data_IF_506111697987
#
_entry.id   IF_506111697987
#
_cell.length_a   1.000
_cell.length_b   1.000
_cell.length_c   1.000
_cell.angle_alpha   90.00
_cell.angle_beta   90.00
_cell.angle_gamma   90.00
#
_symmetry.space_group_name_H-M   'P 1'
#
loop_
_entity.id
_entity.type
_entity.pdbx_description
1 polymer ?
#
# COMPACT_ATOMS: atom_id res chain seq x y z
N UNK A 1 -17.43 25.55 1.38
CA UNK A 1 -17.56 24.23 1.91
C UNK A 1 -16.67 23.37 2.73
N UNK A 2 -17.06 23.61 4.00
CA UNK A 2 -15.78 23.31 5.22
C UNK A 2 -16.17 20.94 4.92
N UNK A 3 -15.26 20.85 4.74
CA UNK A 3 -14.87 19.05 4.69
C UNK A 3 -15.37 18.80 6.07
N UNK A 4 -16.23 18.31 6.67
CA UNK A 4 -16.41 17.84 7.91
C UNK A 4 -15.86 16.42 8.13
N UNK A 5 -15.39 17.33 9.14
CA UNK A 5 -14.25 15.65 10.37
C UNK A 5 -14.39 14.55 9.72
N UNK A 6 -14.18 14.21 8.41
CA UNK A 6 -13.75 12.77 8.51
C UNK A 6 -12.03 12.56 8.53
N UNK A 7 -11.84 11.77 10.11
CA UNK A 7 -10.44 11.78 10.37
C UNK A 7 -9.83 11.01 9.16
N UNK A 8 -8.84 11.21 8.97
CA UNK A 8 -7.39 10.78 7.85
C UNK A 8 -5.71 11.29 8.91
N UNK A 9 -5.57 9.91 9.24
CA UNK A 9 -4.12 10.10 9.96
C UNK A 9 -2.89 9.14 9.17
N UNK A 10 -2.22 9.53 8.88
CA UNK A 10 -1.05 8.82 8.37
C UNK A 10 0.72 9.02 9.27
N UNK A 11 0.65 7.52 9.69
CA UNK A 11 2.37 7.20 10.48
C UNK A 11 2.91 6.49 9.86
N UNK A 12 4.37 7.91 9.62
CA UNK A 12 5.25 7.31 9.26
C UNK A 12 6.26 5.82 9.77
N UNK A 13 6.49 4.68 9.39
CA UNK A 13 7.45 3.83 10.00
C UNK A 13 8.78 4.12 10.53
N UNK A 14 8.79 3.91 11.50
CA UNK A 14 10.00 3.70 12.66
C UNK A 14 11.24 2.87 11.18
N UNK A 15 12.63 4.02 11.48
CA UNK A 15 13.37 3.50 11.08
C UNK A 15 14.19 2.22 10.12
N UNK A 16 14.22 1.92 11.53
CA UNK A 16 14.31 -0.21 11.57
C UNK A 16 13.15 -0.97 10.61
N UNK A 17 11.74 -0.10 10.35
CA UNK A 17 11.06 -0.75 9.24
C UNK A 17 10.87 -0.14 7.91
N UNK A 18 11.57 1.54 7.87
CA UNK A 18 11.09 2.22 6.43
C UNK A 18 11.65 1.08 5.28
N UNK A 19 12.16 0.19 5.14
CA UNK A 19 12.11 -0.60 3.93
C UNK A 19 11.22 -1.98 4.02
N UNK A 20 10.63 -2.05 4.99
CA UNK A 20 9.48 -3.19 4.72
C UNK A 20 7.94 -2.42 4.56
N UNK A 21 7.73 -1.35 5.37
CA UNK A 21 6.73 -0.25 5.80
C UNK A 21 6.85 0.71 4.96
N UNK A 22 5.54 1.09 4.18
CA UNK A 22 5.41 2.11 3.16
C UNK A 22 4.93 3.50 4.23
N UNK A 23 4.18 3.03 4.89
CA UNK A 23 3.35 3.75 5.86
C UNK A 23 2.25 3.15 6.77
N UNK A 24 1.11 3.47 7.69
CA UNK A 24 0.59 3.33 8.45
C UNK A 24 -0.81 3.93 7.97
N UNK A 25 -2.08 3.87 7.39
CA UNK A 25 -2.81 4.88 7.46
C UNK A 25 -4.47 4.86 8.42
N UNK A 26 -5.14 5.18 8.78
CA UNK A 26 -6.24 5.21 9.12
C UNK A 26 -6.85 6.17 8.22
N UNK A 27 -8.60 5.49 8.03
CA UNK A 27 -9.61 6.42 8.01
C UNK A 27 -10.95 6.59 8.99
N UNK A 28 -11.42 7.45 9.53
CA UNK A 28 -12.39 7.39 10.26
C UNK A 28 -13.79 8.30 10.02
N UNK A 29 -15.04 7.58 9.62
CA UNK A 29 -16.03 8.24 9.08
C UNK A 29 -17.18 8.29 9.94
N UNK A 30 -16.73 7.54 11.52
CA UNK A 30 -18.02 7.60 12.30
C UNK A 30 -19.15 8.16 12.81
N UNK A 31 -18.15 9.41 12.77
CA UNK A 31 -19.00 10.74 13.09
C UNK A 31 -19.75 11.64 12.24
N UNK A 32 -19.30 11.06 11.09
CA UNK A 32 -19.85 12.40 9.54
C UNK A 32 -20.83 11.04 8.79
N UNK A 33 -22.19 12.21 8.22
CA UNK A 33 -22.54 11.85 7.26
C UNK A 33 -22.37 12.10 5.97
N UNK A 34 -21.77 11.24 5.44
CA UNK A 34 -21.59 11.24 3.90
C UNK A 34 -22.36 11.22 2.69
N UNK A 35 -22.22 12.04 2.11
CA UNK A 35 -23.25 11.67 0.71
C UNK A 35 -22.90 10.76 -0.14
N UNK A 36 -23.21 10.38 -0.91
CA UNK A 36 -22.86 9.42 -1.67
C UNK A 36 -21.77 9.28 -2.75
N UNK A 37 -21.45 10.60 -3.19
CA UNK A 37 -19.87 11.16 -3.64
C UNK A 37 -18.51 10.20 -2.59
N UNK A 38 -19.12 10.93 -1.32
CA UNK A 38 -18.10 11.07 -0.38
C UNK A 38 -17.73 9.58 -0.01
N UNK A 39 -18.44 8.29 -0.38
CA UNK A 39 -18.54 7.00 0.00
C UNK A 39 -17.83 6.02 -0.96
N UNK A 40 -17.53 6.87 -1.62
CA UNK A 40 -16.17 6.48 -2.87
C UNK A 40 -14.65 6.73 -2.47
N UNK A 41 -13.97 5.32 -2.39
CA UNK A 41 -12.61 5.97 -1.97
C UNK A 41 -11.80 5.32 -3.71
N UNK A 42 -11.25 6.43 -3.99
CA UNK A 42 -10.47 5.73 -5.36
C UNK A 42 -8.41 5.80 -5.16
N UNK A 43 -8.16 4.48 -5.05
CA UNK A 43 -7.30 4.00 -4.70
C UNK A 43 -6.36 4.06 -6.07
N UNK A 44 -5.05 4.76 -6.34
CA UNK A 44 -4.34 5.01 -7.18
C UNK A 44 -3.83 3.29 -7.26
N UNK A 45 -3.25 3.25 -8.99
CA UNK A 45 -2.13 2.36 -8.73
C UNK A 45 -0.77 2.51 -7.99
N UNK A 46 -0.90 0.99 -6.97
CA UNK A 46 0.18 0.98 -5.96
C UNK A 46 1.42 -0.06 -6.35
N UNK A 47 2.39 -0.36 -5.91
CA UNK A 47 3.07 -1.43 -6.00
C UNK A 47 3.55 -2.37 -4.58
N UNK A 48 2.66 -1.61 -3.58
CA UNK A 48 2.65 -2.12 -2.37
C UNK A 48 1.58 -2.73 -1.93
N UNK A 49 1.71 -3.96 -1.25
CA UNK A 49 0.67 -4.82 -1.26
C UNK A 49 0.12 -4.31 0.68
N UNK A 50 -1.30 -4.26 0.65
CA UNK A 50 -1.77 -3.45 2.10
C UNK A 50 -2.43 -4.89 3.08
N UNK A 51 -2.07 -4.60 4.18
CA UNK A 51 -2.95 -5.03 5.70
C UNK A 51 -4.02 -4.77 5.83
N UNK A 52 -5.06 -4.97 5.61
CA UNK A 52 -6.46 -4.00 5.54
C UNK A 52 -7.68 -3.94 6.76
N UNK A 53 -8.10 -3.58 7.64
CA UNK A 53 -8.98 -3.91 8.83
C UNK A 53 -9.72 -2.93 8.40
N UNK A 54 -11.42 -3.35 8.65
CA UNK A 54 -12.34 -2.71 8.55
C UNK A 54 -13.27 -3.34 9.69
N UNK A 55 -12.56 -2.18 10.91
CA UNK A 55 -13.18 -1.90 12.35
C UNK A 55 -14.29 -1.71 12.46
N UNK A 56 -14.94 -0.86 11.95
CA UNK A 56 -16.55 -0.59 11.68
C UNK A 56 -16.67 -0.19 10.45
N UNK A 57 -17.97 -0.66 10.26
CA UNK A 57 -18.40 -0.78 8.96
C UNK A 57 -18.05 -1.68 8.28
N UNK A 58 -18.57 -1.29 6.84
CA UNK A 58 -18.73 -2.46 5.60
C UNK A 58 -17.84 -1.90 4.57
N UNK A 59 -17.24 -2.26 3.86
CA UNK A 59 -16.51 -1.98 2.21
C UNK A 59 -16.73 -2.80 1.17
N UNK A 60 -17.32 -2.22 -0.33
CA UNK A 60 -17.43 -3.23 -0.90
C UNK A 60 -16.34 -2.87 -2.35
N UNK A 61 -15.72 -3.11 -3.10
CA UNK A 61 -14.80 -2.93 -4.15
C UNK A 61 -15.58 -3.16 -5.26
N UNK A 62 -15.83 -1.94 -6.47
CA UNK A 62 -16.26 -1.83 -7.86
C UNK A 62 -15.47 -2.89 -8.78
N UNK A 63 -16.39 -3.82 -9.05
CA UNK A 63 -15.86 -4.37 -10.38
C UNK A 63 -14.68 -3.57 -11.32
N UNK A 64 -13.64 -4.28 -12.10
CA UNK A 64 -12.58 -3.57 -12.30
C UNK A 64 -13.05 -2.96 -13.55
N UNK A 65 -12.78 -1.75 -14.26
CA UNK A 65 -13.54 -0.97 -14.42
C UNK A 65 -14.71 0.23 -14.85
N UNK A 66 -15.66 -0.38 -13.74
CA UNK A 66 -16.69 0.19 -13.37
C UNK A 66 -16.75 1.02 -12.75
N UNK A 67 -17.83 2.43 -13.15
CA UNK A 67 -18.06 3.78 -13.23
C UNK A 67 -18.09 3.62 -11.65
N UNK A 68 -17.58 5.00 -10.72
CA UNK A 68 -18.36 4.94 -9.42
C UNK A 68 -19.50 5.87 -9.47
N UNK A 69 -20.92 4.69 -9.48
CA UNK A 69 -22.36 4.95 -10.01
C UNK A 69 -23.26 4.03 -8.77
N UNK A 70 -24.23 4.62 -8.27
CA UNK A 70 -25.12 3.60 -7.06
C UNK A 70 -25.04 2.38 -7.92
N UNK A 71 -24.90 2.17 -9.17
CA UNK A 71 -25.93 0.81 -9.80
C UNK A 71 -24.82 -0.20 -10.23
N UNK A 72 -23.31 0.79 -10.03
CA UNK A 72 -22.63 -0.13 -10.67
C UNK A 72 -21.42 -1.52 -9.97
N UNK A 73 -21.52 -2.83 -10.40
CA UNK A 73 -21.49 -3.75 -10.00
C UNK A 73 -20.37 -3.50 -8.74
N UNK A 74 -20.26 -4.73 -7.32
CA UNK A 74 -19.68 -4.23 -6.78
C UNK A 74 -19.77 -5.41 -5.79
N UNK A 75 -18.22 -6.33 -4.90
CA UNK A 75 -18.41 -7.19 -4.25
C UNK A 75 -17.78 -6.65 -2.99
N UNK A 76 -18.26 -7.55 -1.56
CA UNK A 76 -18.18 -7.30 -0.65
C UNK A 76 -16.88 -7.67 -0.20
N UNK A 77 -16.10 -7.45 0.28
CA UNK A 77 -14.95 -7.51 0.97
C UNK A 77 -14.94 -7.76 2.07
N UNK A 78 -13.60 -8.98 2.64
CA UNK A 78 -13.35 -9.09 4.55
C UNK A 78 -13.21 -8.16 5.07
N UNK A 79 -13.85 -8.56 6.57
CA UNK A 79 -13.20 -7.15 7.16
C UNK A 79 -11.76 -7.42 7.58
N UNK A 80 -11.12 -8.67 7.56
CA UNK A 80 -9.26 -8.34 7.74
C UNK A 80 -8.79 -9.07 6.28
N UNK A 81 -7.83 -8.16 5.54
CA UNK A 81 -7.90 -8.35 4.14
C UNK A 81 -6.18 -8.34 3.76
N UNK A 82 -5.65 -9.01 2.98
CA UNK A 82 -4.65 -8.69 2.36
C UNK A 82 -5.39 -8.22 0.91
N UNK A 83 -4.83 -6.90 0.71
CA UNK A 83 -4.49 -6.43 -0.71
C UNK A 83 -3.03 -6.75 -1.31
N UNK A 84 -3.04 -7.12 -2.38
CA UNK A 84 -1.54 -7.30 -3.46
C UNK A 84 -1.13 -5.82 -4.18
N UNK A 85 -0.31 -5.93 -4.91
CA UNK A 85 -0.24 -4.81 -5.57
C UNK A 85 -0.85 -4.88 -6.82
N UNK A 86 -1.45 -3.66 -7.21
CA UNK A 86 -2.50 -2.82 -8.13
C UNK A 86 -1.88 -2.33 -9.28
N UNK A 87 -2.04 -2.63 -10.58
CA UNK A 87 -1.66 -2.54 -11.60
C UNK A 87 -2.48 -1.50 -12.59
N UNK A 88 -3.90 -1.55 -11.68
CA UNK A 88 -5.11 -0.58 -12.38
C UNK A 88 -5.54 -0.24 -11.20
N UNK A 89 -5.88 1.60 -11.19
CA UNK A 89 -6.84 2.12 -10.11
C UNK A 89 -7.94 1.07 -9.35
N UNK A 90 -8.03 1.10 -8.26
CA UNK A 90 -9.57 0.32 -7.59
C UNK A 90 -10.32 1.86 -6.98
N UNK A 91 -11.48 1.44 -6.70
CA UNK A 91 -12.44 1.85 -6.35
C UNK A 91 -13.14 1.10 -5.32
N UNK A 92 -13.10 1.43 -4.41
CA UNK A 92 -14.02 0.90 -2.86
C UNK A 92 -15.37 1.87 -2.70
N UNK A 93 -16.33 1.29 -2.38
CA UNK A 93 -17.23 2.11 -1.57
C UNK A 93 -17.79 1.57 -0.32
N UNK A 94 -18.49 2.25 0.18
CA UNK A 94 -18.79 2.26 1.82
C UNK A 94 -20.18 2.30 1.78
N UNK A 95 -21.15 1.44 2.35
CA UNK A 95 -22.46 1.81 2.69
C UNK A 95 -22.92 2.95 3.63
N UNK A 96 -22.24 2.84 4.68
CA UNK A 96 -22.33 3.84 5.81
C UNK A 96 -21.47 4.55 6.06
N UNK A 97 -20.78 5.17 7.37
CA UNK A 97 -19.88 5.66 8.19
C UNK A 97 -18.98 4.05 8.43
N UNK A 98 -17.56 4.28 8.51
CA UNK A 98 -16.37 3.24 9.21
C UNK A 98 -15.78 3.88 9.58
N UNK A 99 -14.70 2.84 9.85
CA UNK A 99 -13.48 3.13 10.67
C UNK A 99 -12.56 1.71 9.76
N UNK A 100 -11.81 2.22 8.84
CA UNK A 100 -10.52 1.68 8.34
C UNK A 100 -9.27 2.21 8.84
N UNK A 101 -8.50 0.61 9.12
CA UNK A 101 -6.96 1.24 8.76
C UNK A 101 -5.92 -0.02 8.55
N UNK A 102 -5.27 0.63 7.89
CA UNK A 102 -4.57 0.02 6.78
C UNK A 102 -2.73 0.14 6.88
N UNK A 103 -1.89 -1.02 6.87
CA UNK A 103 -0.73 -0.60 6.86
C UNK A 103 -0.14 -1.29 5.56
N UNK A 104 0.70 -0.22 4.45
CA UNK A 104 1.15 -0.47 3.47
C UNK A 104 2.70 -1.13 3.48
N UNK A 105 3.04 -2.16 2.86
CA UNK A 105 4.16 -2.86 2.63
C UNK A 105 4.58 -3.12 1.47
N UNK A 106 5.82 -3.27 1.78
CA UNK A 106 6.69 -3.18 0.71
C UNK A 106 6.86 -4.74 -0.12
N UNK A 107 6.05 -5.25 -1.56
CA UNK A 107 5.57 -6.29 -1.71
C UNK A 107 6.73 -7.59 -1.41
N UNK A 108 8.13 -7.21 -1.52
CA UNK A 108 9.96 -8.10 -1.59
C UNK A 108 9.47 -8.14 0.16
N UNK A 109 9.31 -7.27 0.87
CA UNK A 109 9.36 -7.58 2.19
C UNK A 109 8.21 -8.60 2.98
N UNK A 110 6.80 -8.55 2.73
CA UNK A 110 6.16 -9.33 2.65
C UNK A 110 6.00 -10.42 2.08
N UNK A 111 6.74 -10.50 0.90
CA UNK A 111 7.48 -12.47 0.37
C UNK A 111 8.84 -12.79 1.59
N UNK A 112 9.72 -12.19 1.94
CA UNK A 112 10.44 -12.48 2.71
C UNK A 112 10.16 -12.86 4.19
N UNK A 113 8.85 -11.89 4.48
CA UNK A 113 8.05 -12.53 6.13
C UNK A 113 7.04 -13.88 5.99
N UNK A 114 6.72 -13.96 4.90
CA UNK A 114 5.64 -15.06 5.14
C UNK A 114 5.81 -16.02 3.93
N UNK A 115 6.87 -15.65 2.90
CA UNK A 115 7.20 -16.90 2.03
C UNK A 115 5.83 -16.44 1.00
N UNK A 116 4.87 -15.52 1.01
CA UNK A 116 3.56 -15.17 0.13
C UNK A 116 4.28 -15.21 -1.52
N UNK A 117 3.68 -15.67 -2.66
CA UNK A 117 4.14 -15.52 -3.73
C UNK A 117 3.23 -14.24 -4.08
N UNK A 118 4.25 -12.62 -3.84
CA UNK A 118 3.61 -11.23 -4.33
C UNK A 118 2.73 -11.34 -5.94
N UNK A 119 3.25 -12.18 -6.86
CA UNK A 119 2.93 -12.02 -8.22
C UNK A 119 1.70 -12.76 -8.26
N UNK A 120 1.45 -13.98 -7.16
CA UNK A 120 0.03 -14.60 -7.42
C UNK A 120 -1.06 -13.33 -6.77
N UNK A 121 -0.72 -12.68 -6.18
CA UNK A 121 -1.72 -11.82 -5.46
C UNK A 121 -1.63 -10.18 -6.65
N UNK A 122 -1.29 -10.05 -7.38
CA UNK A 122 -1.14 -8.89 -8.43
C UNK A 122 -2.57 -8.81 -8.83
N UNK A 123 -3.61 -7.78 -8.46
CA UNK A 123 -4.67 -7.48 -8.58
C UNK A 123 -5.53 -7.82 -8.02
N UNK A 124 -5.69 -8.73 -7.00
CA UNK A 124 -6.34 -9.64 -6.18
C UNK A 124 -5.93 -8.67 -4.36
N UNK A 125 -7.91 -8.93 -4.09
CA UNK A 125 -8.29 -8.81 -3.06
C UNK A 125 -8.63 -9.82 -2.24
N UNK A 126 -7.42 -10.38 -0.82
CA UNK A 126 -7.75 -11.96 -0.76
C UNK A 126 -8.60 -11.77 1.16
N UNK A 127 -9.03 -12.48 1.76
CA UNK A 127 -9.19 -12.48 3.02
C UNK A 127 -7.98 -12.86 4.12
N UNK A 128 -7.83 -12.22 4.89
CA UNK A 128 -6.54 -12.32 5.74
C UNK A 128 -6.40 -14.12 6.33
N UNK A 129 -7.32 -14.30 6.54
CA UNK A 129 -7.74 -16.31 6.73
C UNK A 129 -7.61 -17.12 5.63
N UNK A 130 -7.44 -16.83 4.48
CA UNK A 130 -6.76 -17.54 3.53
C UNK A 130 -5.30 -17.92 3.14
N UNK A 131 -4.69 -16.60 3.91
CA UNK A 131 -3.34 -16.35 3.34
C UNK A 131 -2.27 -16.22 4.45
N UNK A 132 -2.16 -16.11 5.43
CA UNK A 132 -1.34 -15.99 6.50
C UNK A 132 -1.62 -17.42 7.86
N UNK A 133 -0.46 -17.12 8.33
CA UNK A 133 -0.78 -18.08 9.34
C UNK A 133 -0.98 -18.01 11.11
N UNK A 134 -1.06 -18.65 11.82
CA UNK A 134 -1.56 -18.84 13.25
C UNK A 134 -0.90 -16.93 13.79
N UNK A 135 0.04 -16.72 13.58
CA UNK A 135 1.08 -15.92 13.96
C UNK A 135 0.72 -14.41 13.56
N UNK A 136 0.07 -14.60 12.18
CA UNK A 136 -0.46 -13.24 11.55
C UNK A 136 -1.89 -13.34 11.72
N UNK A 137 -2.49 -13.88 11.90
CA UNK A 137 -4.01 -14.29 12.26
C UNK A 137 -4.59 -13.85 13.66
N UNK A 138 -3.77 -13.91 14.29
CA UNK A 138 -3.41 -13.39 16.40
C UNK A 138 -2.97 -11.93 16.19
N UNK A 139 -1.99 -11.44 15.26
CA UNK A 139 -2.20 -10.00 14.85
C UNK A 139 -3.34 -9.22 14.02
N UNK A 140 -4.05 -9.85 13.10
CA UNK A 140 -4.85 -9.07 12.54
C UNK A 140 -6.52 -9.08 14.02
N UNK A 141 -6.52 -10.12 14.55
CA UNK A 141 -7.51 -10.00 16.38
C UNK A 141 -6.85 -9.28 17.13
N UNK A 142 -5.69 -8.87 17.15
CA UNK A 142 -4.85 -7.91 18.26
C UNK A 142 -4.93 -6.65 17.68
N UNK A 143 -4.91 -6.27 16.44
CA UNK A 143 -5.37 -4.78 16.32
C UNK A 143 -6.71 -4.93 16.15
N UNK A 144 -7.97 -5.54 15.93
CA UNK A 144 -9.21 -5.20 15.63
C UNK A 144 -9.55 -5.39 17.13
N UNK A 145 -8.93 -5.62 18.06
CA UNK A 145 -9.29 -5.41 19.25
C UNK A 145 -8.74 -4.13 20.14
N UNK A 146 -7.62 -3.98 19.28
CA UNK A 146 -6.70 -2.35 20.11
C UNK A 146 -7.76 -0.95 20.06
N UNK A 147 -7.55 -0.48 21.26
CA UNK A 147 -8.84 0.47 22.05
C UNK A 147 -8.81 1.95 20.89
N UNK A 148 -7.11 2.18 20.36
CA UNK A 148 -7.42 3.60 19.66
C UNK A 148 -6.00 3.25 18.18
N UNK A 149 -6.23 3.63 17.37
CA UNK A 149 -5.18 3.68 16.83
C UNK A 149 -3.17 3.73 16.62
N UNK A 150 -3.15 4.35 17.94
CA UNK A 150 -1.55 4.62 17.99
C UNK A 150 -1.12 3.17 18.57
N UNK A 151 -2.31 2.53 19.42
CA UNK A 151 -2.07 0.93 19.82
C UNK A 151 -2.29 0.14 18.62
N UNK A 152 -2.71 0.56 17.90
CA UNK A 152 -2.27 -0.26 16.71
C UNK A 152 -1.61 -0.29 15.78
N UNK A 153 -1.14 0.60 16.00
CA UNK A 153 0.46 0.92 15.03
C UNK A 153 1.47 1.08 15.84
N UNK A 154 1.49 0.44 17.25
CA UNK A 154 2.15 0.20 18.08
C UNK A 154 2.68 -1.87 17.81
N UNK A 155 1.27 -2.45 18.10
CA UNK A 155 1.21 -3.33 17.77
C UNK A 155 1.50 -4.36 16.37
N UNK A 156 1.87 -3.47 15.40
CA UNK A 156 1.81 -3.97 13.93
C UNK A 156 3.37 -3.81 14.14
N UNK A 157 3.98 -2.51 14.15
CA UNK A 157 5.37 -2.57 14.42
C UNK A 157 6.37 -3.64 15.61
N UNK A 158 5.80 -3.86 16.47
CA UNK A 158 6.18 -4.98 17.53
C UNK A 158 6.11 -6.12 16.82
N UNK A 159 5.03 -6.28 16.02
CA UNK A 159 4.95 -8.35 15.51
C UNK A 159 5.82 -7.76 14.26
N UNK A 160 6.16 -6.64 13.28
CA UNK A 160 6.83 -6.83 12.21
C UNK A 160 8.18 -6.74 12.23
N UNK A 161 8.79 -5.69 13.35
CA UNK A 161 10.14 -5.54 13.67
C UNK A 161 11.07 -7.08 13.40
N UNK A 162 11.00 -7.96 14.29
CA UNK A 162 11.33 -8.59 14.55
C UNK A 162 11.45 -9.59 13.87
N UNK A 163 10.14 -9.86 12.63
CA UNK A 163 10.07 -10.51 12.11
C UNK A 163 11.18 -10.04 10.52
N UNK A 164 11.44 -8.55 10.51
CA UNK A 164 11.79 -7.44 9.64
C UNK A 164 13.30 -8.21 9.63
N UNK A 165 13.49 -7.98 10.63
CA UNK A 165 14.98 -8.15 11.19
C UNK A 165 15.68 -9.36 10.81
N UNK A 166 14.79 -10.36 10.66
CA UNK A 166 15.54 -11.96 10.56
C UNK A 166 15.38 -11.96 8.91
N UNK A 167 14.27 -11.55 8.34
CA UNK A 167 14.55 -12.00 7.03
C UNK A 167 15.04 -11.10 5.80
N UNK A 168 15.14 -9.91 6.90
CA UNK A 168 16.01 -9.05 5.55
C UNK A 168 16.92 -9.02 5.02
N UNK A 169 16.64 -8.51 3.47
CA UNK A 169 18.52 -8.62 3.15
C UNK A 169 19.08 -7.66 3.49
N UNK A 170 20.60 -8.00 3.74
CA UNK A 170 21.65 -6.90 3.93
C UNK A 170 22.01 -5.69 3.40
N UNK A 171 21.26 -5.56 2.06
CA UNK A 171 21.79 -4.35 1.39
C UNK A 171 20.33 -3.93 1.38
N UNK A 172 19.28 -4.24 2.32
CA UNK A 172 17.98 -3.48 2.57
C UNK A 172 18.00 -1.77 2.74
N UNK A 173 17.66 -0.74 2.25
CA UNK A 173 17.54 0.67 2.21
C UNK A 173 16.63 0.92 3.83
N UNK A 174 17.37 1.83 4.23
CA UNK A 174 16.48 1.92 5.39
C UNK A 174 15.81 3.48 4.69
N UNK A 175 15.06 3.29 3.65
CA UNK A 175 14.36 4.39 3.18
C UNK A 175 12.79 3.46 2.69
N UNK A 176 11.58 4.71 3.23
CA UNK A 176 10.21 3.84 3.03
C UNK A 176 9.76 4.60 1.51
N UNK A 177 10.57 5.70 0.87
CA UNK A 177 10.56 5.64 -0.76
C UNK A 177 9.87 4.59 -1.81
N UNK A 178 9.50 4.82 -2.68
CA UNK A 178 9.02 4.04 -4.23
C UNK A 178 10.71 4.14 -4.87
N UNK A 179 11.14 5.67 -5.01
CA UNK A 179 12.34 5.27 -5.84
C UNK A 179 13.52 4.89 -5.07
N UNK A 180 13.49 4.60 -3.82
CA UNK A 180 14.60 3.80 -3.22
C UNK A 180 14.65 2.44 -2.92
N UNK A 181 13.61 2.15 -2.64
CA UNK A 181 12.90 0.93 -2.86
C UNK A 181 13.13 0.14 -4.11
N UNK A 182 12.32 0.79 -5.17
CA UNK A 182 12.75 0.07 -6.42
C UNK A 182 14.15 -0.32 -6.79
N UNK A 183 14.98 0.82 -6.78
CA UNK A 183 16.66 0.71 -6.83
C UNK A 183 17.41 -0.50 -6.29
N UNK A 184 16.92 -0.55 -4.91
CA UNK A 184 17.20 -1.97 -3.96
C UNK A 184 16.73 -3.01 -4.71
N UNK A 185 15.53 -2.89 -4.56
CA UNK A 185 15.17 -4.14 -5.94
C UNK A 185 15.96 -4.64 -7.06
N UNK A 186 16.08 -3.76 -7.78
CA UNK A 186 17.00 -3.54 -9.41
C UNK A 186 18.23 -4.25 -9.00
N UNK A 187 18.91 -3.71 -7.63
CA UNK A 187 20.16 -4.23 -7.93
C UNK A 187 20.45 -5.02 -6.76
N UNK A 188 19.49 -5.78 -5.76
CA UNK A 188 19.62 -7.37 -5.41
C UNK A 188 19.28 -7.96 -6.76
N UNK A 189 17.88 -7.61 -7.38
CA UNK A 189 18.03 -8.83 -8.81
C UNK A 189 19.45 -9.03 -9.78
N UNK A 190 19.67 -7.58 -10.32
CA UNK A 190 21.14 -7.99 -11.04
C UNK A 190 22.17 -8.51 -10.14
N UNK A 191 22.59 -8.59 -8.49
CA UNK A 191 23.55 -8.87 -7.94
C UNK A 191 23.38 -10.29 -7.22
N UNK A 192 22.55 -11.09 -7.28
CA UNK A 192 21.80 -12.29 -6.74
C UNK A 192 22.33 -13.18 -7.88
N UNK A 193 23.65 -13.38 -9.01
CA UNK A 193 23.71 -14.70 -9.60
C UNK A 193 25.11 -13.97 -10.54
N UNK A 194 26.00 -14.23 -10.15
CA UNK A 194 27.43 -14.28 -11.34
C UNK A 194 27.17 -14.62 -12.57
N UNK A 195 27.40 -13.86 -14.01
CA UNK A 195 27.17 -13.89 -15.03
C UNK A 195 25.47 -13.79 -15.80
N UNK A 196 24.74 -13.56 -15.34
CA UNK A 196 23.64 -13.98 -15.26
C UNK A 196 22.88 -12.30 -16.59
N UNK A 197 22.06 -12.61 -17.26
CA UNK A 197 21.48 -11.96 -18.18
C UNK A 197 20.54 -10.64 -17.18
N UNK A 198 20.29 -9.64 -18.17
CA UNK A 198 19.13 -8.53 -17.51
C UNK A 198 17.83 -9.26 -17.96
N UNK A 199 17.29 -10.25 -18.46
CA UNK A 199 16.78 -11.23 -18.70
C UNK A 199 16.30 -12.15 -17.76
N UNK A 200 16.93 -12.22 -16.90
CA UNK A 200 16.95 -13.03 -15.40
C UNK A 200 16.74 -12.08 -14.46
N UNK A 201 17.46 -11.08 -14.26
CA UNK A 201 17.35 -9.87 -13.30
C UNK A 201 16.17 -9.22 -13.06
N UNK A 202 15.23 -8.87 -14.75
CA UNK A 202 14.16 -8.33 -15.06
C UNK A 202 13.10 -9.71 -14.09
N UNK A 203 13.40 -10.95 -14.89
CA UNK A 203 12.56 -12.23 -14.01
C UNK A 203 12.30 -11.85 -12.47
N UNK A 204 13.34 -11.59 -11.72
CA UNK A 204 13.40 -11.99 -10.36
C UNK A 204 12.84 -10.43 -9.89
N UNK A 205 12.88 -9.57 -10.63
CA UNK A 205 12.03 -8.48 -9.98
C UNK A 205 10.51 -8.53 -10.41
N UNK A 206 10.26 -8.94 -11.10
CA UNK A 206 8.91 -9.47 -11.57
C UNK A 206 8.12 -10.32 -10.41
N UNK A 207 8.84 -11.74 -9.92
CA UNK A 207 8.66 -12.37 -9.13
C UNK A 207 8.62 -11.88 -7.77
N UNK A 208 9.60 -11.34 -7.19
CA UNK A 208 9.44 -10.41 -5.94
C UNK A 208 8.47 -8.92 -5.77
N UNK A 209 7.78 -8.31 -7.15
CA UNK A 209 7.12 -7.44 -6.47
C UNK A 209 5.50 -7.37 -6.86
N UNK A 210 5.64 -8.72 -8.08
CA UNK A 210 4.16 -8.90 -9.34
C UNK A 210 4.67 -7.71 -10.40
N UNK A 211 5.39 -6.86 -10.38
CA UNK A 211 5.60 -5.75 -11.48
C UNK A 211 6.95 -5.97 -11.96
N UNK A 212 6.97 -4.94 -13.17
CA UNK A 212 8.17 -5.05 -14.31
C UNK A 212 8.97 -3.80 -13.27
N UNK A 213 9.99 -3.86 -13.81
CA UNK A 213 11.35 -2.77 -13.05
C UNK A 213 10.54 -1.32 -14.00
N UNK A 214 10.41 -1.70 -15.11
CA UNK A 214 9.82 -0.36 -16.25
C UNK A 214 8.40 0.08 -15.26
N UNK A 215 7.68 -0.43 -15.16
CA UNK A 215 6.47 0.24 -14.12
C UNK A 215 7.05 0.45 -12.72
N UNK A 216 7.85 -0.11 -11.94
CA UNK A 216 8.18 0.56 -10.52
C UNK A 216 8.82 1.87 -10.93
N UNK A 217 9.65 2.04 -11.87
CA UNK A 217 10.17 3.44 -11.95
C UNK A 217 9.04 4.45 -12.56
N UNK A 218 8.11 4.11 -13.22
CA UNK A 218 6.76 4.90 -13.36
C UNK A 218 6.11 5.42 -12.47
N UNK A 219 6.16 4.51 -11.41
CA UNK A 219 5.51 4.82 -10.11
C UNK A 219 6.16 5.25 -8.96
N UNK A 220 7.09 5.20 -9.63
CA UNK A 220 8.15 6.31 -8.32
C UNK A 220 8.34 7.67 -8.59
N UNK A 221 8.14 7.78 -10.33
CA UNK A 221 8.24 9.32 -11.03
C UNK A 221 7.06 9.86 -10.07
N UNK A 222 5.70 8.91 -10.69
CA UNK A 222 4.50 9.62 -10.31
C UNK A 222 4.18 9.69 -9.03
N UNK A 223 4.95 9.06 -8.13
CA UNK A 223 5.05 9.42 -6.65
C UNK A 223 5.81 10.70 -6.78
N UNK A 224 6.87 11.31 -6.80
CA UNK A 224 7.51 12.11 -6.97
C UNK A 224 6.79 13.40 -7.28
N UNK A 225 6.43 12.97 -8.44
CA UNK A 225 5.78 14.27 -9.05
C UNK A 225 4.34 14.71 -7.97
N UNK A 226 3.75 13.67 -7.81
CA UNK A 226 2.33 13.90 -6.80
C UNK A 226 3.22 14.84 -5.94
N UNK A 227 4.06 14.53 -4.74
CA UNK A 227 5.03 15.09 -3.69
C UNK A 227 4.97 16.87 -3.91
N UNK A 228 5.84 16.69 -5.53
CA UNK A 228 6.40 17.70 -5.74
C UNK A 228 5.14 18.92 -6.27
N UNK A 229 4.15 18.08 -6.73
CA UNK A 229 3.03 19.23 -6.86
C UNK A 229 2.35 19.40 -5.92
N UNK A 230 2.11 18.71 -4.54
CA UNK A 230 1.41 19.27 -3.24
C UNK A 230 2.10 20.02 -2.72
N UNK A 231 4.03 20.11 -2.64
CA UNK A 231 4.28 21.30 -2.26
C UNK A 231 3.78 22.33 -2.92
N UNK A 232 3.99 22.57 -4.61
CA UNK A 232 3.75 23.85 -5.42
C UNK A 232 2.72 24.16 -4.92
N UNK A 233 1.46 23.68 -4.80
CA UNK A 233 0.08 24.37 -4.24
C UNK A 233 -0.29 24.51 -3.03
N UNK A 234 0.74 24.04 -1.69
CA UNK A 234 1.05 24.77 -0.89
C UNK A 234 1.52 26.17 -0.76
N UNK A 235 2.69 26.02 -1.68
CA UNK A 235 3.62 27.65 -1.86
C UNK A 235 2.81 28.12 -2.71
N UNK A 236 1.35 27.96 -3.07
CA UNK A 236 1.02 28.64 -4.11
C UNK A 236 0.88 28.80 -5.63
N UNK A 237 1.99 28.30 -6.39
CA UNK A 237 3.12 28.58 -7.57
C UNK A 237 2.73 26.82 -8.22
N UNK A 238 2.03 26.59 -8.55
CA UNK A 238 2.39 25.16 -9.24
C UNK A 238 2.33 24.94 -11.05
N UNK A 239 3.32 25.12 -11.64
CA UNK A 239 4.21 24.91 -12.70
C UNK A 239 3.89 23.72 -13.26
N UNK A 240 3.18 22.72 -13.90
CA UNK A 240 3.15 21.55 -13.98
C UNK A 240 3.89 21.19 -15.14
N UNK A 241 4.70 21.99 -15.63
CA UNK A 241 5.89 21.78 -16.79
C UNK A 241 7.12 21.46 -15.89
N UNK A 242 7.59 22.26 -15.19
CA UNK A 242 8.39 22.28 -13.86
C UNK A 242 8.66 20.89 -13.43
N UNK A 243 7.32 20.21 -12.76
CA UNK A 243 7.24 19.17 -11.98
C UNK A 243 7.49 18.14 -13.23
N UNK A 244 6.93 18.07 -14.05
CA UNK A 244 6.88 16.77 -15.13
C UNK A 244 8.32 16.75 -15.66
N UNK A 245 9.34 17.92 -15.58
CA UNK A 245 10.81 17.82 -16.00
C UNK A 245 11.18 16.93 -14.74
N UNK A 246 11.11 17.70 -13.33
CA UNK A 246 11.85 17.36 -12.34
C UNK A 246 11.71 15.86 -12.12
N UNK A 247 10.31 15.52 -12.29
CA UNK A 247 10.26 14.55 -12.00
C UNK A 247 10.30 13.21 -13.09
N UNK A 248 11.12 13.72 -14.43
CA UNK A 248 11.47 12.50 -15.37
C UNK A 248 10.57 12.10 -16.35
N UNK A 249 9.30 13.25 -16.80
CA UNK A 249 8.43 13.12 -17.68
C UNK A 249 8.52 13.69 -19.07
N UNK A 250 9.60 14.74 -19.35
CA UNK A 250 9.84 15.22 -20.31
C UNK A 250 10.28 14.19 -21.45
#
# INVERSE_FOLDING_TARGET
MTYSDARSELWLPRSALASCVRGVMARDTLSVVLDEPQRYNHMPVAPTCALLWYLRGECQVLAPGAPPLPHSPRAPIAAATLCGPFTRPTVSWNPGPMHAFMVLLMPDALAHMTGLDTAALLDRIVPAEEVFDADWQALFTQVAQADNDDQRVALVEAFLLPRWQQSRPASALHSHRLTDWSRSVALRAASSGLGRSLRQAERRIKQWTGQTQRNLHGLGRSERAFFEGAQAHQDGAVHWGDIAQASGYA
#
